data_IF_144566347703
#
_entry.id   IF_144566347703
#
_cell.length_a   1.000
_cell.length_b   1.000
_cell.length_c   1.000
_cell.angle_alpha   90.00
_cell.angle_beta   90.00
_cell.angle_gamma   90.00
#
_symmetry.space_group_name_H-M   'P 1'
#
loop_
_entity.id
_entity.type
_entity.pdbx_description
1 polymer ?
#
# COMPACT_ATOMS: atom_id res chain seq x y z
N UNK A 1 17.79 -9.08 -24.91
CA UNK A 1 17.57 -7.89 -24.05
C UNK A 1 16.51 -8.21 -23.26
N UNK A 2 18.05 -8.74 -22.14
CA UNK A 2 17.33 -9.41 -21.31
C UNK A 2 17.77 -9.00 -19.64
N UNK A 3 18.72 -8.49 -19.54
CA UNK A 3 19.75 -7.65 -18.73
C UNK A 3 19.27 -6.68 -18.33
N UNK A 4 17.37 -6.12 -18.66
CA UNK A 4 16.43 -4.71 -17.82
C UNK A 4 15.80 -5.28 -17.27
N UNK A 5 15.16 -6.54 -16.77
CA UNK A 5 14.06 -7.06 -16.36
C UNK A 5 13.91 -7.44 -14.91
N UNK A 6 15.03 -7.97 -14.38
CA UNK A 6 15.88 -8.39 -13.26
C UNK A 6 16.25 -6.99 -12.19
N UNK A 7 16.90 -6.12 -13.13
CA UNK A 7 17.27 -4.84 -12.69
C UNK A 7 16.20 -3.49 -12.42
N UNK A 8 15.16 -3.89 -13.10
CA UNK A 8 13.65 -3.54 -12.42
C UNK A 8 12.94 -3.97 -11.63
N UNK A 9 12.95 -5.18 -11.17
CA UNK A 9 12.60 -6.02 -10.32
C UNK A 9 13.51 -5.57 -9.17
N UNK A 10 14.71 -5.73 -9.29
CA UNK A 10 15.15 -5.24 -7.97
C UNK A 10 15.22 -3.72 -7.52
N UNK A 11 14.91 -2.80 -8.47
CA UNK A 11 15.04 -1.21 -8.09
C UNK A 11 13.48 -1.27 -7.55
N UNK A 12 12.23 -1.97 -8.11
CA UNK A 12 10.63 -2.11 -7.35
C UNK A 12 10.61 -2.59 -5.99
N UNK A 13 11.75 -3.73 -5.86
CA UNK A 13 11.89 -4.21 -4.59
C UNK A 13 12.09 -3.19 -3.81
N UNK A 14 13.19 -2.88 -3.64
CA UNK A 14 14.10 -1.32 -2.98
C UNK A 14 12.65 -0.09 -2.72
N UNK A 15 12.06 0.02 -4.24
CA UNK A 15 11.22 0.84 -3.65
C UNK A 15 9.93 0.53 -2.89
N UNK A 16 9.28 -0.48 -2.69
CA UNK A 16 8.24 -1.22 -2.07
C UNK A 16 9.00 -1.31 -0.68
N UNK A 17 10.36 -1.16 -0.48
CA UNK A 17 10.90 -1.94 0.99
C UNK A 17 10.52 -0.43 1.48
N UNK A 18 11.18 0.93 0.51
CA UNK A 18 10.79 1.97 0.97
C UNK A 18 9.85 3.12 1.16
N UNK A 19 8.95 2.49 0.25
CA UNK A 19 7.15 3.06 0.90
C UNK A 19 6.77 1.93 2.24
N UNK A 20 7.47 1.18 2.19
CA UNK A 20 6.45 0.02 3.53
C UNK A 20 6.90 0.94 4.35
N UNK A 21 8.33 1.65 4.93
CA UNK A 21 9.20 1.94 5.63
C UNK A 21 8.07 3.56 5.63
N UNK A 22 8.20 4.35 4.99
CA UNK A 22 7.42 5.63 5.02
C UNK A 22 5.65 5.43 5.86
N UNK A 23 5.22 4.00 4.70
CA UNK A 23 3.83 3.81 5.61
C UNK A 23 4.00 3.48 7.54
N UNK A 24 4.88 2.98 7.37
CA UNK A 24 4.72 2.67 9.08
C UNK A 24 5.35 3.93 9.79
N UNK A 25 6.15 4.40 9.56
CA UNK A 25 6.57 5.41 10.00
C UNK A 25 5.36 6.32 10.19
N UNK A 26 4.86 6.66 8.97
CA UNK A 26 3.37 7.48 8.89
C UNK A 26 2.31 7.45 10.24
N UNK A 27 1.98 5.98 9.87
CA UNK A 27 1.05 5.56 11.04
C UNK A 27 1.09 5.72 12.13
N UNK A 28 2.85 5.31 13.01
CA UNK A 28 3.47 5.24 14.16
C UNK A 28 3.27 6.53 14.46
N UNK A 29 3.47 7.46 13.81
CA UNK A 29 3.58 8.99 14.20
C UNK A 29 2.12 9.81 14.54
N UNK A 30 1.21 8.95 13.72
CA UNK A 30 -0.42 9.33 13.94
C UNK A 30 -1.09 8.38 14.67
N UNK A 31 -0.62 8.06 15.74
CA UNK A 31 -0.98 7.47 17.04
C UNK A 31 -1.53 5.48 16.05
N UNK A 32 -1.59 5.49 15.03
CA UNK A 32 -2.40 4.57 14.54
C UNK A 32 -1.60 2.85 14.69
N UNK A 33 -1.06 2.47 16.08
CA UNK A 33 0.14 1.60 16.33
C UNK A 33 -0.43 0.02 16.16
N UNK A 34 -1.82 -0.01 16.15
CA UNK A 34 -2.36 -1.72 15.48
C UNK A 34 -2.13 -1.38 14.15
N UNK A 35 -2.32 -0.33 13.13
CA UNK A 35 -2.09 -0.59 12.05
C UNK A 35 -0.36 -0.39 11.46
N UNK A 36 0.01 0.15 11.88
CA UNK A 36 2.06 0.71 12.12
C UNK A 36 2.31 -1.20 11.92
N UNK A 37 1.50 -1.79 13.40
CA UNK A 37 1.98 -3.53 13.62
C UNK A 37 1.54 -4.28 12.64
N UNK A 38 0.41 -4.63 12.09
CA UNK A 38 -0.11 -5.23 11.05
C UNK A 38 0.61 -4.80 9.53
N UNK A 39 1.08 -3.68 9.20
CA UNK A 39 1.69 -3.31 8.07
C UNK A 39 3.07 -3.66 8.00
N UNK A 40 3.99 -3.29 9.25
CA UNK A 40 5.65 -3.62 9.57
C UNK A 40 5.14 -5.17 9.80
N UNK A 41 4.47 -6.00 10.35
CA UNK A 41 4.27 -7.52 10.09
C UNK A 41 4.16 -8.12 8.49
N UNK A 42 3.04 -7.66 7.96
CA UNK A 42 2.68 -8.37 6.85
C UNK A 42 3.29 -7.49 5.28
N UNK A 43 4.62 -6.60 5.99
CA UNK A 43 5.64 -5.93 4.89
C UNK A 43 6.68 -6.34 5.18
N UNK A 44 7.14 -7.32 6.64
CA UNK A 44 8.40 -7.75 7.27
C UNK A 44 9.38 -6.19 7.24
N UNK A 45 8.76 -5.11 7.19
CA UNK A 45 9.14 -3.75 7.87
C UNK A 45 9.31 -3.64 9.35
N UNK A 46 10.72 -3.60 10.06
CA UNK A 46 10.93 -3.03 11.60
C UNK A 46 9.95 -1.83 11.76
N UNK A 47 9.38 -1.93 13.06
CA UNK A 47 8.52 -1.04 13.53
C UNK A 47 9.19 0.11 13.91
N UNK A 48 10.06 -0.13 14.03
CA UNK A 48 11.32 1.15 14.43
C UNK A 48 11.99 1.66 13.22
N UNK A 49 11.58 2.09 12.15
CA UNK A 49 11.82 2.68 11.14
C UNK A 49 12.20 4.26 11.66
N UNK A 50 13.77 4.74 10.35
CA UNK A 50 14.40 5.76 11.13
C UNK A 50 13.58 6.77 9.59
N UNK A 51 12.76 6.54 9.26
CA UNK A 51 12.08 6.82 7.97
C UNK A 51 11.48 8.14 8.60
N UNK A 52 11.56 9.34 8.19
CA UNK A 52 10.53 10.91 8.63
C UNK A 52 9.22 10.87 8.58
N UNK A 53 8.09 10.71 9.54
CA UNK A 53 6.84 10.14 9.54
C UNK A 53 5.72 11.00 8.27
N UNK A 54 6.04 12.48 8.18
CA UNK A 54 5.40 13.48 7.34
C UNK A 54 6.27 13.20 6.01
N UNK A 55 7.21 12.44 5.34
CA UNK A 55 8.15 12.32 4.02
C UNK A 55 7.14 11.44 3.27
N UNK A 56 5.89 10.70 3.60
CA UNK A 56 4.85 10.42 2.94
C UNK A 56 4.09 10.96 2.13
N UNK A 57 2.98 12.02 2.81
CA UNK A 57 2.16 13.07 2.60
C UNK A 57 3.24 13.83 1.90
N UNK A 58 4.26 14.34 1.75
CA UNK A 58 5.19 15.50 0.93
C UNK A 58 4.90 14.47 -0.51
N UNK A 59 5.64 13.41 -0.49
CA UNK A 59 5.42 12.64 -1.32
C UNK A 59 4.18 13.08 -2.40
N UNK A 60 3.28 11.98 -1.74
CA UNK A 60 2.05 12.50 -2.16
C UNK A 60 1.49 13.67 -2.93
N UNK A 61 2.13 14.66 -1.80
CA UNK A 61 1.57 16.16 -2.68
C UNK A 61 2.31 16.38 -3.78
N UNK A 62 3.53 16.31 -3.78
CA UNK A 62 4.34 16.19 -4.91
C UNK A 62 4.26 15.61 -6.01
N UNK A 63 3.82 14.22 -5.70
CA UNK A 63 3.34 13.66 -7.02
C UNK A 63 2.06 14.05 -7.51
N UNK A 64 0.75 14.60 -6.55
CA UNK A 64 -0.08 15.16 -7.15
C UNK A 64 0.00 16.17 -7.92
N UNK A 65 1.09 16.98 -7.80
CA UNK A 65 0.97 18.40 -8.19
C UNK A 65 1.61 18.34 -9.37
N UNK A 66 2.31 17.32 -9.24
CA UNK A 66 3.10 16.94 -10.62
C UNK A 66 1.71 16.37 -11.96
N UNK A 67 0.83 15.73 -11.46
CA UNK A 67 -0.11 15.07 -11.90
C UNK A 67 -0.67 16.55 -12.94
N UNK A 68 -1.04 17.49 -11.64
CA UNK A 68 -1.79 18.39 -12.46
C UNK A 68 -1.28 19.85 -13.09
N UNK A 69 0.34 19.93 -13.08
CA UNK A 69 0.64 20.13 -14.03
C UNK A 69 1.06 19.96 -15.67
N UNK A 70 1.11 18.64 -15.91
CA UNK A 70 0.70 17.61 -16.87
C UNK A 70 -0.82 18.06 -17.70
N UNK A 71 -1.48 18.23 -16.58
CA UNK A 71 -3.01 18.39 -17.15
C UNK A 71 -3.15 19.56 -17.64
N UNK A 72 -2.18 20.68 -17.30
CA UNK A 72 -2.20 22.09 -18.29
C UNK A 72 -1.25 22.22 -19.37
N UNK A 73 -0.26 21.46 -19.34
CA UNK A 73 0.67 20.81 -20.51
C UNK A 73 0.10 20.22 -21.65
N UNK A 74 -0.82 20.33 -22.20
CA UNK A 74 -1.38 19.90 -23.09
C UNK A 74 -1.46 18.66 -24.34
N UNK A 75 -2.20 17.84 -23.77
CA UNK A 75 -3.04 16.91 -25.89
C UNK A 75 -4.30 16.53 -24.99
N UNK A 76 -5.16 16.84 -25.72
CA UNK A 76 -6.46 16.19 -26.15
C UNK A 76 -6.03 14.72 -26.18
N UNK A 77 -6.67 13.88 -25.62
CA UNK A 77 -8.04 12.77 -26.09
C UNK A 77 -7.93 11.65 -25.04
N UNK A 78 -8.92 11.74 -24.31
CA UNK A 78 -9.77 10.26 -23.80
C UNK A 78 -10.65 10.44 -22.89
N UNK A 79 -12.25 9.46 -23.08
CA UNK A 79 -12.99 10.43 -21.70
C UNK A 79 -12.96 10.09 -20.88
N UNK A 80 -13.03 10.68 -19.98
CA UNK A 80 -13.34 10.97 -18.48
C UNK A 80 -14.62 9.85 -18.74
N UNK A 81 -14.30 8.45 -18.47
CA UNK A 81 -15.50 7.25 -17.68
C UNK A 81 -16.49 7.85 -16.62
N UNK A 82 -17.14 8.88 -16.78
CA UNK A 82 -18.55 8.89 -16.12
C UNK A 82 -19.05 7.65 -15.99
N UNK A 83 -19.01 6.54 -15.63
CA UNK A 83 -19.86 5.63 -14.76
C UNK A 83 -20.17 5.26 -13.72
N UNK A 84 -21.05 6.18 -12.85
CA UNK A 84 -22.27 5.68 -11.85
C UNK A 84 -22.97 4.31 -12.23
N UNK A 85 -22.21 3.91 -11.74
CA UNK A 85 -23.03 2.08 -11.83
C UNK A 85 -22.03 1.15 -11.58
N UNK A 86 -22.62 0.71 -10.06
CA UNK A 86 -21.33 -1.22 -10.01
C UNK A 86 -21.93 -1.84 -10.74
N UNK A 87 -21.37 -2.42 -11.64
CA UNK A 87 -21.43 -3.60 -12.38
C UNK A 87 -20.08 -4.63 -11.78
N UNK A 88 -20.29 -5.39 -11.24
CA UNK A 88 -19.45 -6.70 -10.00
C UNK A 88 -19.28 -7.82 -11.64
N UNK A 89 -18.27 -7.85 -11.49
CA UNK A 89 -17.70 -9.08 -12.32
C UNK A 89 -17.88 -10.30 -11.36
N UNK A 90 -18.69 -11.29 -11.55
CA UNK A 90 -18.76 -12.47 -11.12
C UNK A 90 -17.56 -13.52 -11.80
N UNK A 91 -16.54 -13.39 -10.86
CA UNK A 91 -15.71 -14.41 -11.47
C UNK A 91 -15.44 -15.92 -10.24
N UNK A 92 -16.05 -16.86 -10.77
CA UNK A 92 -15.51 -18.13 -9.66
C UNK A 92 -14.64 -18.31 -9.41
N UNK A 93 -13.97 -17.98 -8.28
CA UNK A 93 -12.85 -18.24 -7.61
C UNK A 93 -12.50 -17.27 -6.58
N UNK A 94 -13.24 -16.08 -6.69
CA UNK A 94 -12.43 -15.16 -5.52
C UNK A 94 -13.11 -15.32 -4.05
N UNK A 95 -12.10 -16.05 -3.53
CA UNK A 95 -12.26 -16.28 -1.76
C UNK A 95 -12.34 -15.15 -1.31
N UNK A 96 -13.63 -13.97 -0.73
CA UNK A 96 -13.48 -12.94 -0.19
C UNK A 96 -12.42 -13.38 1.21
N UNK A 97 -11.79 -12.43 1.06
CA UNK A 97 -11.16 -12.53 2.23
C UNK A 97 -11.68 -11.90 3.75
N UNK A 98 -11.99 -12.28 4.57
CA UNK A 98 -12.75 -10.91 5.62
C UNK A 98 -11.70 -11.15 6.34
N UNK A 99 -11.10 -9.53 6.77
CA UNK A 99 -10.69 -9.37 7.57
C UNK A 99 -10.52 -9.31 9.04
N UNK A 100 -11.55 -9.49 9.28
CA UNK A 100 -12.66 -9.67 10.64
C UNK A 100 -12.35 -11.31 11.18
N UNK A 101 -11.91 -12.31 10.45
CA UNK A 101 -11.14 -13.32 10.76
C UNK A 101 -9.98 -13.69 11.78
N UNK A 102 -9.11 -12.49 10.92
CA UNK A 102 -7.84 -12.98 11.69
C UNK A 102 -7.51 -12.22 12.92
N UNK A 103 -8.97 -11.41 13.92
CA UNK A 103 -8.88 -10.69 15.14
C UNK A 103 -9.56 -11.74 16.39
N UNK A 104 -10.40 -12.42 15.64
CA UNK A 104 -11.36 -13.72 16.30
C UNK A 104 -11.13 -14.98 16.91
N UNK A 105 -9.51 -15.07 16.22
CA UNK A 105 -8.47 -16.51 17.18
C UNK A 105 -8.05 -15.99 18.41
N UNK A 106 -8.80 -15.35 19.57
CA UNK A 106 -7.93 -15.36 20.79
C UNK A 106 -8.93 -16.12 21.71
N UNK A 107 -9.54 -17.30 21.22
CA UNK A 107 -10.45 -18.44 22.60
C UNK A 107 -9.72 -19.49 22.02
N UNK A 108 -9.92 -19.85 23.66
CA UNK A 108 -9.34 -21.82 23.55
C UNK A 108 -8.18 -22.04 22.44
N UNK A 109 -7.06 -23.14 22.49
CA UNK A 109 -6.95 -23.68 24.18
C UNK A 109 -5.42 -24.31 23.78
N UNK A 110 -4.25 -23.63 25.28
CA UNK A 110 -3.41 -23.98 25.64
C UNK A 110 -3.88 -26.05 25.95
N UNK A 111 -3.29 -27.05 25.66
CA UNK A 111 -3.11 -28.45 26.49
C UNK A 111 -1.80 -28.89 25.51
N UNK A 112 -0.88 -28.99 27.20
CA UNK A 112 0.53 -29.25 26.56
C UNK A 112 0.72 -30.76 26.82
N UNK A 113 1.48 -31.25 26.18
CA UNK A 113 2.00 -33.40 26.52
C UNK A 113 1.73 -34.07 26.40
#
# INVERSE_FOLDING_TARGET
MENNSWEQTLQDGKLYRHLNSLIVAHLRDSNLTQAASAVASATMTPLNVEAPPNKLLELVAKGLAVEKDDVFKGTLSSPFCDLGAPVLPTHPGATIIDFRQFFSADTYSFLPI
#
